data_IF_801639960189
#
_entry.id   IF_801639960189
#
_cell.length_a   1.000
_cell.length_b   1.000
_cell.length_c   1.000
_cell.angle_alpha   90.00
_cell.angle_beta   90.00
_cell.angle_gamma   90.00
#
_symmetry.space_group_name_H-M   'P 1'
#
loop_
_entity.id
_entity.type
_entity.pdbx_description
1 polymer ?
#
# COMPACT_ATOMS: atom_id res chain seq x y z
N UNK A 1 3.03 -3.23 15.85
CA UNK A 1 2.51 -3.46 15.33
C UNK A 1 2.17 -2.27 13.65
N UNK A 2 2.09 -2.67 12.71
CA UNK A 2 2.24 -1.12 11.57
C UNK A 2 0.54 -1.28 11.73
N UNK A 3 0.06 0.22 11.94
CA UNK A 3 -1.01 0.97 11.71
C UNK A 3 -1.30 2.29 11.01
N UNK A 4 -1.81 2.19 9.97
CA UNK A 4 -1.97 3.33 9.07
C UNK A 4 -3.24 4.72 9.91
N UNK A 5 -2.57 5.74 10.30
CA UNK A 5 -3.09 6.69 11.16
C UNK A 5 -3.07 7.81 10.62
N UNK A 6 -3.08 9.02 11.39
CA UNK A 6 -3.33 10.35 10.97
C UNK A 6 -1.81 11.23 12.04
N UNK A 7 -0.99 11.92 11.61
CA UNK A 7 0.02 12.82 11.96
C UNK A 7 -0.33 14.05 12.15
N UNK A 8 -0.56 14.93 13.04
CA UNK A 8 -1.42 16.18 13.06
C UNK A 8 0.07 17.40 13.00
N UNK A 9 -0.03 18.08 11.71
CA UNK A 9 0.94 18.25 11.14
C UNK A 9 0.64 19.84 10.60
N UNK A 10 -0.47 20.68 11.70
CA UNK A 10 -1.02 21.85 11.32
C UNK A 10 -0.54 23.06 12.52
N UNK A 11 -0.75 24.13 12.37
CA UNK A 11 -0.55 24.98 13.42
C UNK A 11 -1.93 25.36 14.32
N UNK A 12 -2.28 25.85 15.18
CA UNK A 12 -3.59 26.49 16.16
C UNK A 12 -4.61 27.05 14.98
N UNK A 13 -5.53 26.59 15.31
CA UNK A 13 -6.55 27.02 14.72
C UNK A 13 -6.49 26.52 12.91
N UNK A 14 -5.62 25.89 12.81
CA UNK A 14 -5.49 25.31 11.17
C UNK A 14 -5.05 24.03 11.27
N UNK A 15 -5.88 22.96 11.78
CA UNK A 15 -5.47 21.47 11.66
C UNK A 15 -4.65 20.63 9.97
N UNK A 16 -4.05 20.42 10.14
CA UNK A 16 -3.62 19.40 8.98
C UNK A 16 -2.76 18.21 9.26
N UNK A 17 -3.58 17.31 8.49
CA UNK A 17 -3.29 16.14 8.90
C UNK A 17 -2.83 15.00 7.61
N UNK A 18 -1.54 14.39 8.60
CA UNK A 18 -0.73 13.57 7.24
C UNK A 18 -1.23 12.61 7.36
N UNK A 19 -1.11 11.49 6.75
CA UNK A 19 -1.51 9.82 6.32
C UNK A 19 -0.53 9.29 6.46
N UNK A 20 -0.09 8.30 7.35
CA UNK A 20 1.07 7.34 7.44
C UNK A 20 1.12 6.27 7.65
N UNK A 21 1.78 5.20 7.46
CA UNK A 21 2.04 3.94 7.91
C UNK A 21 2.97 3.88 9.08
N UNK A 22 2.74 4.15 10.24
CA UNK A 22 3.31 4.11 11.19
C UNK A 22 3.28 2.69 12.39
N UNK A 23 4.60 2.57 13.37
CA UNK A 23 4.50 1.39 14.42
C UNK A 23 3.65 2.02 15.28
N UNK A 24 2.58 0.98 15.58
CA UNK A 24 1.75 1.13 17.01
C UNK A 24 2.06 1.99 18.15
N UNK A 25 3.91 1.69 18.58
CA UNK A 25 4.21 2.13 19.72
C UNK A 25 4.80 3.81 19.09
N UNK A 26 5.26 4.05 18.30
CA UNK A 26 5.46 5.25 17.93
C UNK A 26 4.59 6.38 18.44
N UNK A 27 5.24 7.33 18.85
CA UNK A 27 4.57 8.47 19.36
C UNK A 27 3.60 9.30 18.44
N UNK A 28 2.45 9.81 18.36
CA UNK A 28 1.89 10.41 17.27
C UNK A 28 2.46 11.24 16.08
N UNK A 29 3.17 11.89 17.04
CA UNK A 29 3.74 12.73 15.30
C UNK A 29 5.21 12.50 15.60
N UNK A 30 5.89 11.51 15.71
CA UNK A 30 6.83 10.44 15.68
C UNK A 30 7.38 10.09 14.05
N UNK A 31 8.53 9.37 13.88
CA UNK A 31 8.96 9.20 12.34
C UNK A 31 8.03 7.75 11.62
N UNK A 32 7.60 8.47 11.00
CA UNK A 32 6.74 7.73 9.70
C UNK A 32 7.69 6.65 8.83
N UNK A 33 6.96 5.29 8.84
CA UNK A 33 7.88 4.42 7.88
C UNK A 33 7.39 4.99 6.09
N UNK A 34 6.23 5.15 6.33
CA UNK A 34 5.81 5.74 4.95
C UNK A 34 4.94 7.01 5.04
N UNK A 35 5.19 8.03 4.43
CA UNK A 35 3.94 9.16 4.15
C UNK A 35 2.92 8.28 2.63
N UNK A 36 2.04 8.09 3.29
CA UNK A 36 0.81 7.89 1.95
C UNK A 36 -0.18 8.61 1.57
N UNK A 37 0.13 9.49 2.10
CA UNK A 37 -0.80 11.12 1.63
C UNK A 37 -1.18 12.61 3.00
N UNK A 38 -2.42 13.04 2.71
CA UNK A 38 -2.91 13.73 3.82
C UNK A 38 -4.17 14.19 3.54
N UNK A 39 -4.95 14.66 4.47
CA UNK A 39 -6.07 15.46 4.67
C UNK A 39 -6.09 16.51 5.20
N UNK A 40 -6.81 17.91 4.91
CA UNK A 40 -7.22 18.91 4.75
C UNK A 40 -8.39 18.83 5.09
N UNK A 41 -8.83 19.01 6.84
CA UNK A 41 -10.41 19.33 6.33
C UNK A 41 -10.70 20.62 6.36
N UNK A 42 -10.26 21.99 6.25
CA UNK A 42 -9.82 23.59 5.49
C UNK A 42 -10.72 23.00 4.33
N UNK A 43 -10.15 22.51 3.77
CA UNK A 43 -10.64 22.61 2.12
C UNK A 43 -12.16 22.41 1.67
N UNK A 44 -12.59 23.22 0.80
CA UNK A 44 -14.20 22.74 0.84
C UNK A 44 -14.30 21.96 0.00
N UNK A 45 -13.59 21.72 -1.00
CA UNK A 45 -13.87 21.76 -1.66
C UNK A 45 -13.25 19.88 -1.50
N UNK A 46 -14.08 18.63 -2.16
CA UNK A 46 -14.24 17.13 -1.41
C UNK A 46 -12.90 17.10 -2.13
N UNK A 47 -12.68 16.92 -3.21
CA UNK A 47 -11.75 16.30 -4.29
C UNK A 47 -9.88 17.10 -3.68
N UNK A 48 -9.93 17.99 -3.86
CA UNK A 48 -8.73 18.82 -2.94
C UNK A 48 -8.37 18.50 -1.67
N UNK A 49 -9.31 17.89 -1.09
CA UNK A 49 -9.37 17.46 0.59
C UNK A 49 -8.20 16.53 0.85
N UNK A 50 -7.87 15.64 -0.04
CA UNK A 50 -7.40 14.29 0.12
C UNK A 50 -6.69 14.21 -0.99
N UNK A 51 -5.15 13.62 -0.80
CA UNK A 51 -4.54 12.79 -1.43
C UNK A 51 -4.25 11.70 -0.89
N UNK A 52 -4.11 10.60 -1.62
CA UNK A 52 -3.48 9.84 -1.58
C UNK A 52 -2.71 9.18 -2.69
N UNK A 53 -1.78 8.25 -2.42
CA UNK A 53 -1.18 7.24 -3.12
C UNK A 53 -1.72 6.20 -2.98
N UNK A 54 -2.69 6.29 -3.53
CA UNK A 54 -3.63 4.34 -3.32
C UNK A 54 -3.11 3.50 -3.74
N UNK A 55 -1.87 3.68 -4.61
CA UNK A 55 -0.93 1.97 -4.60
C UNK A 55 -0.25 2.04 -3.53
N UNK A 56 -0.07 2.62 -2.55
CA UNK A 56 1.08 2.11 -1.55
C UNK A 56 -0.26 1.99 -0.43
N UNK A 57 -1.08 2.87 -0.10
CA UNK A 57 -2.46 2.65 0.69
C UNK A 57 -2.81 0.83 0.06
N UNK A 58 -2.92 0.61 -0.57
CA UNK A 58 -3.46 -0.82 -1.04
C UNK A 58 -2.30 -1.78 -1.18
N UNK A 59 -1.42 -1.67 -1.25
CA UNK A 59 -0.30 -2.69 -0.50
C UNK A 59 0.04 -2.71 1.47
N UNK A 60 0.07 -1.56 1.84
CA UNK A 60 0.25 -1.58 2.91
C UNK A 60 -1.25 -2.15 3.90
N UNK A 61 -2.23 -2.13 3.34
CA UNK A 61 -4.07 -2.87 3.28
C UNK A 61 -3.05 -4.66 2.94
N UNK A 62 -2.40 -5.11 2.11
CA UNK A 62 -2.38 -6.27 1.64
C UNK A 62 -1.56 -6.76 2.63
N UNK A 63 -0.51 -6.09 3.37
CA UNK A 63 0.91 -6.39 4.02
C UNK A 63 0.16 -6.68 5.51
N UNK A 64 -1.10 -5.96 5.97
CA UNK A 64 -2.19 -6.24 7.11
C UNK A 64 -1.61 -4.99 7.90
N UNK A 65 -1.67 -3.58 7.71
CA UNK A 65 -1.91 -2.78 8.17
C UNK A 65 -3.02 -2.36 8.69
N UNK A 66 -3.04 -2.26 9.73
CA UNK A 66 -4.50 -1.81 10.41
C UNK A 66 -4.87 -0.27 10.44
N UNK A 67 -6.17 0.70 9.86
CA UNK A 67 -6.10 1.94 9.47
C UNK A 67 -7.01 1.66 10.67
N UNK A 68 -7.03 3.23 11.26
CA UNK A 68 -7.75 3.98 12.44
C UNK A 68 -9.05 4.19 12.12
N UNK A 69 -10.25 4.38 12.94
CA UNK A 69 -11.16 4.57 12.93
C UNK A 69 -11.72 5.52 11.10
N UNK A 70 -10.70 6.86 11.76
CA UNK A 70 -11.49 8.01 11.27
C UNK A 70 -10.32 7.70 9.91
N UNK A 71 -9.23 7.28 9.49
CA UNK A 71 -8.85 7.10 8.51
C UNK A 71 -9.47 5.69 7.74
N UNK A 72 -10.04 4.72 8.59
CA UNK A 72 -11.38 3.47 7.73
C UNK A 72 -12.17 4.25 6.52
N UNK A 73 -12.99 5.40 7.77
CA UNK A 73 -14.04 6.42 6.92
C UNK A 73 -13.72 6.64 6.02
N UNK A 74 -12.62 7.53 6.19
CA UNK A 74 -12.11 8.20 4.74
C UNK A 74 -11.57 7.62 3.76
N UNK A 75 -10.72 6.42 4.04
CA UNK A 75 -10.50 5.33 2.94
C UNK A 75 -11.93 4.88 2.01
N UNK A 76 -12.85 4.49 3.08
CA UNK A 76 -14.14 4.38 2.14
C UNK A 76 -14.89 5.28 1.52
N UNK A 77 -14.87 6.28 1.80
CA UNK A 77 -15.43 7.62 1.14
C UNK A 77 -14.39 7.91 -0.28
N UNK A 78 -13.12 7.22 -0.36
CA UNK A 78 -12.69 7.73 -1.70
C UNK A 78 -12.43 6.06 -2.27
N UNK A 79 -13.44 4.85 -2.13
CA UNK A 79 -13.36 4.12 -2.48
C UNK A 79 -12.31 3.08 -2.32
N UNK A 80 -11.39 3.41 -1.65
CA UNK A 80 -9.85 2.53 -1.61
C UNK A 80 -10.31 1.30 -0.52
N UNK A 81 -10.16 0.17 -0.79
CA UNK A 81 -10.25 -0.58 -0.32
C UNK A 81 -9.24 -2.15 -0.63
N UNK A 82 -9.13 -2.52 0.59
CA UNK A 82 -7.91 -4.20 0.33
C UNK A 82 -8.03 -4.50 -0.92
N UNK A 83 -6.78 -4.61 -1.98
CA UNK A 83 -7.33 -5.63 -3.08
C UNK A 83 -7.63 -6.76 -2.71
N UNK A 84 -7.97 -7.23 -3.58
CA UNK A 84 -8.52 -8.71 -3.34
C UNK A 84 -7.46 -9.87 -3.81
N UNK A 85 -7.47 -10.98 -3.01
CA UNK A 85 -6.38 -11.73 -3.20
C UNK A 85 -6.00 -12.02 -4.29
N UNK A 86 -4.80 -11.90 -5.10
CA UNK A 86 -4.52 -11.80 -6.07
C UNK A 86 -4.88 -11.29 -7.82
N UNK A 87 -5.18 -9.79 -7.07
CA UNK A 87 -5.24 -8.58 -8.17
C UNK A 87 -3.76 -7.94 -8.03
N UNK A 88 -2.96 -8.04 -9.56
CA UNK A 88 -1.32 -7.39 -9.45
C UNK A 88 -2.00 -6.01 -8.97
N UNK A 89 -0.79 -5.66 -7.91
CA UNK A 89 -0.47 -3.82 -7.67
C UNK A 89 0.50 -3.86 -8.61
N UNK A 90 0.67 -3.28 -9.68
CA UNK A 90 1.31 -2.62 -10.98
C UNK A 90 2.04 -1.81 -10.15
N UNK A 91 2.68 -1.52 -9.04
CA UNK A 91 3.62 -0.43 -8.31
C UNK A 91 4.90 -1.26 -9.52
N UNK A 92 5.15 0.09 -10.42
CA UNK A 92 6.60 -0.44 -11.09
C UNK A 92 7.81 -0.66 -10.13
N UNK A 93 8.76 -1.19 -10.32
CA UNK A 93 9.59 -1.89 -9.86
C UNK A 93 10.56 -0.36 -9.45
N UNK A 94 9.97 0.67 -9.83
CA UNK A 94 11.02 2.06 -9.78
C UNK A 94 10.29 2.43 -9.01
N UNK A 95 8.79 2.56 -8.99
CA UNK A 95 8.07 3.53 -7.57
C UNK A 95 8.93 2.86 -6.36
N UNK A 96 9.06 1.31 -6.51
CA UNK A 96 9.46 0.89 -4.78
C UNK A 96 11.08 1.19 -4.73
N UNK A 97 11.67 1.50 -5.53
CA UNK A 97 13.28 1.64 -5.10
C UNK A 97 13.21 3.28 -5.02
N UNK A 98 12.05 4.09 -5.49
CA UNK A 98 12.25 5.55 -5.41
C UNK A 98 12.04 5.72 -3.71
N UNK A 99 11.29 4.60 -2.97
CA UNK A 99 11.16 5.17 -1.79
C UNK A 99 12.28 5.64 -0.79
N UNK A 100 12.10 6.16 0.47
CA UNK A 100 13.58 6.54 0.89
C UNK A 100 13.51 5.90 2.59
N UNK A 101 12.85 4.42 2.21
CA UNK A 101 13.32 3.17 3.18
C UNK A 101 13.89 2.54 1.92
N UNK A 102 14.80 2.38 2.09
CA UNK A 102 15.43 1.24 1.50
C UNK A 102 15.13 -0.10 1.26
N UNK A 103 14.97 -0.33 -0.13
CA UNK A 103 14.73 -1.82 -0.56
C UNK A 103 14.32 -2.69 0.39
N UNK A 104 12.84 -3.16 1.67
CA UNK A 104 12.89 -4.50 1.52
C UNK A 104 13.34 -5.19 0.46
N UNK A 105 14.20 -5.97 0.33
CA UNK A 105 14.98 -7.12 -0.15
C UNK A 105 14.23 -7.94 -0.68
N UNK A 106 13.93 -8.09 -1.66
CA UNK A 106 13.31 -9.83 -2.65
C UNK A 106 13.30 -10.79 -1.63
N UNK A 107 13.17 -11.03 -0.64
CA UNK A 107 12.84 -12.42 0.37
C UNK A 107 11.96 -12.45 1.12
N UNK A 108 10.46 -12.23 -0.05
CA UNK A 108 9.26 -12.29 1.02
C UNK A 108 8.33 -12.76 -0.04
N UNK A 109 8.92 -14.00 -1.23
CA UNK A 109 8.29 -15.19 -2.11
C UNK A 109 8.88 -15.57 -2.80
N UNK A 110 10.33 -16.27 -2.64
CA UNK A 110 11.19 -17.28 -3.18
C UNK A 110 10.01 -18.44 -2.08
N UNK A 111 8.86 -19.11 -2.70
CA UNK A 111 8.03 -19.98 -2.33
C UNK A 111 6.62 -19.97 -2.49
N UNK A 112 6.54 -20.20 -3.78
CA UNK A 112 5.55 -20.90 -4.69
C UNK A 112 6.58 -22.12 -5.23
N UNK A 113 6.55 -23.50 -5.26
CA UNK A 113 7.51 -24.25 -5.63
C UNK A 113 6.79 -24.40 -7.11
N UNK A 114 8.00 -25.03 -8.02
CA UNK A 114 8.17 -25.01 -9.63
C UNK A 114 7.24 -25.95 -9.76
N UNK A 115 6.24 -25.63 -11.04
CA UNK A 115 5.60 -26.62 -11.63
C UNK A 115 5.83 -25.86 -13.32
N UNK A 116 6.95 -26.53 -13.85
CA UNK A 116 7.23 -26.56 -15.49
C UNK A 116 7.51 -28.03 -15.57
N UNK A 117 7.37 -28.92 -16.97
CA UNK A 117 6.53 -28.65 -17.60
C UNK A 117 6.00 -30.08 -18.08
N UNK A 118 4.80 -30.49 -18.41
CA UNK A 118 4.39 -31.92 -18.81
C UNK A 118 2.75 -31.78 -19.09
N UNK A 119 2.91 -31.90 -20.50
CA UNK A 119 1.73 -32.72 -21.34
C UNK A 119 1.65 -32.60 -23.04
N UNK A 120 1.48 -33.40 -23.52
CA UNK A 120 0.94 -33.63 -24.97
C UNK A 120 1.90 -33.75 -26.26
N UNK A 121 2.58 -34.07 -26.25
CA UNK A 121 2.37 -35.52 -27.07
C UNK A 121 2.11 -34.86 -29.30
N UNK A 122 2.83 -35.03 -29.52
CA UNK A 122 2.68 -35.57 -31.40
C UNK A 122 4.09 -36.64 -31.77
N UNK A 123 3.60 -37.61 -32.12
CA UNK A 123 4.99 -38.47 -33.13
C UNK A 123 5.55 -38.03 -34.43
N UNK A 124 6.61 -38.38 -34.74
CA UNK A 124 7.16 -38.61 -35.91
C UNK A 124 7.46 -40.88 -35.80
N UNK A 125 6.72 -41.42 -36.36
CA UNK A 125 6.57 -42.79 -36.57
C UNK A 125 7.10 -42.96 -37.78
N UNK A 126 8.86 -43.20 -37.64
CA UNK A 126 9.52 -43.71 -39.39
C UNK A 126 8.56 -45.66 -39.55
N UNK A 127 8.55 -45.56 -40.60
CA UNK A 127 8.71 -46.65 -41.18
C UNK A 127 8.88 -46.86 -42.74
N UNK A 128 9.92 -47.43 -43.19
CA UNK A 128 9.67 -48.16 -44.66
C UNK A 128 10.83 -47.37 -45.51
#
# INVERSE_FOLDING_TARGET
MVKIRMKSMGRLHRPFYRICAMDAKAPRDGRAIEELGYYDPMVRNKDARTVLHVNRVRYWLSVGAQPTEKVAVLLKKYGVTKPAPGEPIELTPEQIAALPFGGASPDARAAVAGSTPVVASATPTTSS
#
